data_IF_887091763832
#
_entry.id   IF_887091763832
#
_cell.length_a   1.000
_cell.length_b   1.000
_cell.length_c   1.000
_cell.angle_alpha   90.00
_cell.angle_beta   90.00
_cell.angle_gamma   90.00
#
_symmetry.space_group_name_H-M   'P 1'
#
loop_
_entity.id
_entity.type
_entity.pdbx_description
1 polymer ?
#
# COMPACT_ATOMS: atom_id res chain seq x y z
N UNK A 1 -57.11 -3.19 51.78
CA UNK A 1 -55.45 -3.17 52.07
C UNK A 1 -55.15 -3.98 50.43
N UNK A 2 -55.49 -5.58 50.33
CA UNK A 2 -55.32 -6.27 48.73
C UNK A 2 -55.02 -5.69 48.21
N UNK A 3 -56.87 -5.05 47.53
CA UNK A 3 -56.95 -4.40 45.92
C UNK A 3 -55.91 -3.55 45.75
N UNK A 4 -55.50 -2.90 46.91
CA UNK A 4 -54.34 -1.32 46.65
C UNK A 4 -52.94 -1.66 46.52
N UNK A 5 -53.07 -2.92 47.23
CA UNK A 5 -51.54 -3.46 46.69
C UNK A 5 -51.01 -4.52 45.46
N UNK A 6 -52.25 -5.06 45.03
CA UNK A 6 -52.81 -5.63 43.65
C UNK A 6 -52.09 -4.90 42.79
N UNK A 7 -52.81 -3.09 42.75
CA UNK A 7 -52.95 -2.21 41.79
C UNK A 7 -51.45 -1.59 41.92
N UNK A 8 -50.63 -1.95 42.86
CA UNK A 8 -49.70 -1.15 42.99
C UNK A 8 -48.08 -1.69 42.38
N UNK A 9 -48.71 -3.78 42.36
CA UNK A 9 -47.64 -3.95 41.89
C UNK A 9 -47.64 -4.34 40.45
N UNK A 10 -48.99 -4.10 39.78
CA UNK A 10 -49.33 -3.96 38.44
C UNK A 10 -48.85 -2.70 37.77
N UNK A 11 -49.11 -1.29 38.25
CA UNK A 11 -48.36 -0.26 37.92
C UNK A 11 -46.89 -0.47 37.93
N UNK A 12 -46.17 -0.94 38.96
CA UNK A 12 -44.94 -1.02 39.01
C UNK A 12 -43.99 -1.69 38.06
N UNK A 13 -44.85 -3.14 37.58
CA UNK A 13 -44.74 -3.42 36.61
C UNK A 13 -44.97 -3.58 35.43
N UNK A 14 -45.67 -2.74 34.83
CA UNK A 14 -46.06 -2.09 34.12
C UNK A 14 -45.27 -0.63 33.79
N UNK A 15 -44.85 -0.03 34.70
CA UNK A 15 -43.39 1.16 34.46
C UNK A 15 -42.05 0.72 34.12
N UNK A 16 -41.59 -0.73 35.12
CA UNK A 16 -40.92 -1.27 34.15
C UNK A 16 -40.65 -2.22 33.16
N UNK A 17 -41.62 -2.82 32.50
CA UNK A 17 -41.89 -3.07 31.15
C UNK A 17 -41.57 -1.78 30.32
N UNK A 18 -42.20 -0.93 30.44
CA UNK A 18 -41.75 0.67 29.58
C UNK A 18 -40.05 0.71 29.43
N UNK A 19 -40.04 0.81 30.72
CA UNK A 19 -38.58 1.18 30.99
C UNK A 19 -37.50 -0.13 30.22
N UNK A 20 -37.97 -1.52 29.94
CA UNK A 20 -37.31 -2.46 29.34
C UNK A 20 -37.49 -1.89 27.79
N UNK A 21 -38.41 -1.40 27.26
CA UNK A 21 -38.75 -1.25 25.68
C UNK A 21 -37.83 -0.16 25.40
N UNK A 22 -37.53 1.00 26.33
CA UNK A 22 -36.60 1.99 26.27
C UNK A 22 -35.04 1.87 26.20
N UNK A 23 -35.02 0.90 26.59
CA UNK A 23 -33.28 0.55 26.68
C UNK A 23 -32.72 -0.23 25.24
N UNK A 24 -33.40 -0.72 24.39
CA UNK A 24 -33.13 -1.03 23.15
C UNK A 24 -33.11 0.10 22.06
N UNK A 25 -31.86 1.05 22.32
CA UNK A 25 -31.79 1.81 21.28
C UNK A 25 -30.68 2.00 21.00
N UNK A 26 -29.26 0.84 20.89
CA UNK A 26 -28.29 0.81 20.59
C UNK A 26 -28.19 0.77 19.30
N UNK A 27 -28.34 1.53 18.32
CA UNK A 27 -27.52 2.60 17.42
C UNK A 27 -25.55 1.93 17.40
N UNK A 28 -25.44 1.01 17.20
CA UNK A 28 -24.42 0.54 16.67
C UNK A 28 -23.88 0.99 15.69
N UNK A 29 -23.79 2.05 15.41
CA UNK A 29 -23.38 2.83 14.47
C UNK A 29 -22.40 1.49 13.51
N UNK A 30 -22.58 0.92 13.19
CA UNK A 30 -21.94 0.08 11.72
C UNK A 30 -21.22 0.78 10.59
N UNK A 31 -20.26 1.63 11.35
CA UNK A 31 -19.51 1.88 10.75
C UNK A 31 -18.88 1.41 9.08
N UNK A 32 -19.88 1.57 7.59
CA UNK A 32 -19.70 0.84 6.85
C UNK A 32 -18.26 0.73 5.86
N UNK A 33 -18.13 2.16 6.24
CA UNK A 33 -16.69 2.37 5.38
C UNK A 33 -15.75 2.91 6.65
N UNK A 34 -14.50 1.79 6.94
CA UNK A 34 -13.39 1.84 7.56
C UNK A 34 -12.28 2.43 6.71
N UNK A 35 -11.67 2.94 7.43
CA UNK A 35 -10.24 3.78 6.63
C UNK A 35 -9.34 2.61 6.27
N UNK A 36 -8.42 2.86 5.16
CA UNK A 36 -7.30 2.08 5.26
C UNK A 36 -6.16 2.71 4.79
N UNK A 37 -4.83 2.39 4.88
CA UNK A 37 -3.64 2.51 4.14
C UNK A 37 -3.13 1.44 3.43
N UNK A 38 -1.82 2.19 2.19
CA UNK A 38 -1.33 1.08 2.03
C UNK A 38 0.57 1.05 2.59
N UNK A 39 0.73 0.06 3.21
CA UNK A 39 2.07 -0.11 3.88
C UNK A 39 3.10 -0.76 2.78
N UNK A 40 4.20 -0.02 2.29
CA UNK A 40 4.81 -0.17 1.65
C UNK A 40 6.47 -0.34 2.68
N UNK A 41 7.01 -1.63 1.97
CA UNK A 41 8.35 -1.63 2.14
C UNK A 41 9.15 -0.26 1.49
N UNK A 42 10.73 -0.37 2.35
CA UNK A 42 12.04 0.48 1.31
C UNK A 42 11.77 -0.19 0.55
N UNK A 43 11.99 0.90 -1.31
CA UNK A 43 12.51 0.35 -2.04
C UNK A 43 13.27 1.20 -2.53
N UNK A 44 14.18 0.48 -3.69
CA UNK A 44 15.23 1.28 -4.20
C UNK A 44 15.70 2.61 -5.10
N UNK A 45 15.81 3.54 -4.57
CA UNK A 45 15.64 4.92 -5.46
C UNK A 45 16.26 5.07 -6.60
N UNK A 46 17.37 3.86 -7.19
CA UNK A 46 18.23 4.09 -8.49
C UNK A 46 17.61 2.57 -9.09
N UNK A 47 17.87 2.64 -10.70
CA UNK A 47 17.14 1.47 -10.70
C UNK A 47 17.84 1.63 -12.56
N UNK A 48 18.42 0.93 -13.21
CA UNK A 48 18.81 1.05 -14.70
C UNK A 48 18.13 0.46 -15.46
N UNK A 49 17.88 1.03 -16.94
CA UNK A 49 17.40 0.39 -18.09
C UNK A 49 17.25 -1.01 -18.32
N UNK A 50 16.06 -1.78 -18.05
CA UNK A 50 15.98 -3.10 -18.30
C UNK A 50 15.92 -4.23 -16.19
N UNK A 51 16.08 -3.38 -15.73
CA UNK A 51 16.28 -3.98 -14.23
C UNK A 51 14.74 -4.00 -13.85
N UNK A 52 14.53 -4.46 -12.92
CA UNK A 52 13.01 -4.63 -12.12
C UNK A 52 13.57 -4.50 -10.79
N UNK A 53 12.38 -3.59 -10.29
CA UNK A 53 12.57 -3.26 -8.81
C UNK A 53 11.37 -3.85 -7.83
N UNK A 54 11.08 -4.60 -6.90
CA UNK A 54 10.13 -5.41 -6.02
C UNK A 54 9.40 -4.45 -4.97
N UNK A 55 8.22 -3.99 -5.35
CA UNK A 55 7.45 -3.32 -4.52
C UNK A 55 6.79 -4.23 -3.45
N UNK A 56 6.72 -4.23 -2.03
CA UNK A 56 6.65 -4.98 -1.28
C UNK A 56 4.79 -4.32 -0.53
N UNK A 57 3.73 -4.89 -0.56
CA UNK A 57 2.78 -3.83 -0.60
C UNK A 57 2.12 -4.70 0.63
N UNK A 58 1.28 -4.30 1.49
CA UNK A 58 0.06 -4.13 2.58
C UNK A 58 -0.78 -3.43 2.55
N UNK A 59 -1.84 -3.97 2.44
CA UNK A 59 -2.79 -3.20 2.60
C UNK A 59 -3.68 -3.26 4.42
N UNK A 60 -3.61 -2.07 5.41
CA UNK A 60 -3.56 -1.83 6.56
C UNK A 60 -4.97 -1.55 6.78
N UNK A 61 -5.99 -1.75 7.03
CA UNK A 61 -7.27 -1.67 7.38
C UNK A 61 -7.70 -1.45 9.10
N UNK A 62 -8.48 0.09 9.38
CA UNK A 62 -8.80 0.00 10.66
C UNK A 62 -9.70 -0.82 11.29
N UNK A 63 -10.19 -1.15 10.38
CA UNK A 63 -11.86 -2.75 10.79
C UNK A 63 -11.56 -3.58 9.78
N UNK A 64 -12.62 -4.93 10.20
CA UNK A 64 -12.52 -5.82 9.23
C UNK A 64 -14.05 -6.24 9.22
N UNK A 65 -14.23 -5.59 7.96
CA UNK A 65 -15.63 -5.81 6.93
C UNK A 65 -15.35 -6.44 5.69
N UNK A 66 -15.76 -7.74 5.58
CA UNK A 66 -15.80 -8.73 4.88
C UNK A 66 -16.03 -8.45 3.74
N UNK A 67 -16.99 -7.42 2.77
CA UNK A 67 -17.05 -7.67 1.66
C UNK A 67 -16.86 -6.09 1.34
N UNK A 68 -15.66 -5.87 1.89
CA UNK A 68 -14.91 -4.28 1.44
C UNK A 68 -13.84 -5.31 -0.24
N UNK A 69 -14.34 -5.27 -1.46
CA UNK A 69 -13.60 -5.09 -2.60
C UNK A 69 -12.64 -3.64 -2.55
N UNK A 70 -11.11 -4.49 -3.12
CA UNK A 70 -10.16 -3.05 -3.48
C UNK A 70 -9.72 -3.44 -5.17
N UNK A 71 -9.28 -2.82 -5.35
CA UNK A 71 -9.32 -2.41 -6.62
C UNK A 71 -7.38 -1.45 -6.67
N UNK A 72 -6.32 -2.15 -7.62
CA UNK A 72 -5.38 -0.94 -8.06
C UNK A 72 -5.51 -0.51 -9.16
N UNK A 73 -4.93 0.69 -9.36
CA UNK A 73 -4.71 1.19 -10.86
C UNK A 73 -3.49 2.25 -10.58
N UNK A 74 -2.30 2.36 -11.35
CA UNK A 74 -1.59 2.86 -11.81
C UNK A 74 -1.20 3.89 -12.88
N UNK A 75 -0.34 5.16 -12.66
CA UNK A 75 -0.60 6.07 -13.53
C UNK A 75 1.39 6.31 -13.40
N UNK A 76 1.44 6.43 -14.83
CA UNK A 76 3.05 6.57 -14.59
C UNK A 76 3.26 8.19 -15.27
N UNK A 77 3.58 9.50 -14.21
CA UNK A 77 3.96 10.97 -14.63
C UNK A 77 5.22 10.74 -15.86
N UNK A 78 6.40 10.35 -15.39
CA UNK A 78 7.64 10.34 -16.44
C UNK A 78 8.32 9.09 -16.54
N UNK A 79 9.06 9.27 -17.48
CA UNK A 79 9.62 7.98 -17.94
C UNK A 79 9.19 6.81 -18.51
N UNK A 80 9.69 5.83 -18.57
CA UNK A 80 9.09 4.95 -19.72
C UNK A 80 9.26 3.16 -18.76
N UNK A 81 8.09 2.62 -18.28
CA UNK A 81 8.39 1.55 -17.47
C UNK A 81 6.87 0.52 -17.68
N UNK A 82 7.43 -0.66 -17.09
CA UNK A 82 6.04 -1.38 -17.19
C UNK A 82 5.97 -2.13 -15.26
N UNK A 83 4.74 -1.98 -15.32
CA UNK A 83 4.42 -2.24 -13.74
C UNK A 83 3.66 -3.57 -13.69
N UNK A 84 4.00 -4.62 -13.04
CA UNK A 84 3.24 -5.95 -13.27
C UNK A 84 2.90 -6.74 -11.71
N UNK A 85 1.43 -7.18 -11.61
CA UNK A 85 2.09 -7.84 -10.06
C UNK A 85 2.46 -9.11 -10.34
N UNK A 86 2.35 -9.99 -8.97
CA UNK A 86 2.75 -11.02 -8.35
C UNK A 86 2.82 -11.90 -9.23
N UNK A 87 1.27 -11.78 -9.84
CA UNK A 87 0.94 -12.97 -10.75
C UNK A 87 0.81 -12.90 -11.88
N UNK A 88 1.65 -11.83 -12.57
CA UNK A 88 2.02 -11.96 -13.95
C UNK A 88 1.11 -11.00 -14.51
N UNK A 89 0.41 -10.32 -13.81
CA UNK A 89 -0.99 -9.55 -14.79
C UNK A 89 0.13 -7.93 -15.30
N UNK A 90 0.18 -7.32 -16.51
CA UNK A 90 1.05 -6.26 -16.23
C UNK A 90 -0.47 -5.63 -16.42
N UNK A 91 -0.22 -4.21 -15.84
CA UNK A 91 -1.15 -3.36 -15.83
C UNK A 91 -0.60 -1.97 -16.59
N UNK A 92 -1.46 -2.05 -17.35
CA UNK A 92 -2.15 -0.68 -18.20
C UNK A 92 -2.35 0.57 -17.33
N UNK A 93 -1.74 1.75 -17.32
CA UNK A 93 -1.69 2.99 -17.11
C UNK A 93 -3.38 3.40 -17.05
N UNK A 94 -3.88 4.09 -16.11
CA UNK A 94 -5.33 4.46 -16.31
C UNK A 94 -5.67 3.65 -16.01
N UNK A 95 -5.99 2.08 -15.74
CA UNK A 95 -6.70 0.91 -15.36
C UNK A 95 -6.68 0.14 -14.68
N UNK A 96 -8.49 -0.21 -14.20
CA UNK A 96 -8.30 -1.22 -13.26
C UNK A 96 -8.62 -2.30 -13.19
N UNK A 97 -7.67 -2.87 -12.42
CA UNK A 97 -7.50 -4.47 -11.59
C UNK A 97 -8.31 -4.66 -10.34
N UNK A 98 -8.76 -5.77 -10.21
CA UNK A 98 -9.09 -6.86 -9.04
C UNK A 98 -7.62 -6.47 -7.68
N UNK A 99 -7.84 -6.73 -6.59
CA UNK A 99 -6.29 -7.04 -5.75
C UNK A 99 -7.37 -7.83 -4.61
N UNK A 100 -7.52 -8.84 -5.10
CA UNK A 100 -7.86 -10.20 -3.86
C UNK A 100 -6.94 -10.10 -2.97
N UNK A 101 -6.21 -9.80 -2.68
CA UNK A 101 -5.24 -10.35 -1.67
C UNK A 101 -4.83 -8.68 -1.05
N UNK A 102 -4.37 -9.03 0.51
CA UNK A 102 -3.79 -7.40 1.09
C UNK A 102 -2.77 -7.33 0.95
N UNK A 103 -1.65 -8.65 1.28
CA UNK A 103 -0.14 -8.57 1.00
C UNK A 103 -0.22 -9.12 -0.73
N UNK A 104 0.43 -8.14 -1.41
CA UNK A 104 0.98 -7.93 -2.67
C UNK A 104 2.25 -7.67 -3.39
N UNK A 105 2.69 -8.25 -4.37
CA UNK A 105 4.43 -7.48 -4.83
C UNK A 105 3.83 -6.85 -6.10
N UNK A 106 4.50 -5.84 -6.39
CA UNK A 106 4.25 -5.45 -7.77
C UNK A 106 5.83 -5.40 -8.09
N UNK A 107 6.39 -5.61 -9.54
CA UNK A 107 7.46 -5.19 -10.20
C UNK A 107 7.24 -4.32 -11.39
N UNK A 108 8.18 -3.06 -11.16
CA UNK A 108 8.39 -1.90 -11.84
C UNK A 108 10.08 -2.72 -12.68
N UNK A 109 9.88 -2.69 -13.84
CA UNK A 109 10.60 -2.56 -14.83
C UNK A 109 11.06 -1.30 -15.70
N UNK A 110 12.06 -0.43 -15.23
CA UNK A 110 12.21 0.28 -15.97
C UNK A 110 12.75 0.32 -17.99
N UNK A 111 11.91 0.90 -18.51
CA UNK A 111 12.65 0.68 -19.72
C UNK A 111 13.43 2.30 -20.29
N UNK A 112 13.41 3.07 -19.64
CA UNK A 112 13.96 4.35 -19.82
C UNK A 112 15.44 4.40 -19.22
N UNK A 113 15.91 5.33 -19.63
CA UNK A 113 17.20 6.38 -19.20
C UNK A 113 17.17 7.43 -18.10
N UNK A 114 15.74 7.72 -18.54
CA UNK A 114 15.46 8.99 -17.59
C UNK A 114 15.18 9.27 -16.36
N UNK A 115 14.76 10.03 -15.50
CA UNK A 115 14.57 9.77 -14.18
C UNK A 115 12.87 9.02 -14.14
N UNK A 116 12.09 8.25 -13.61
CA UNK A 116 11.35 7.56 -13.63
C UNK A 116 10.03 8.02 -12.36
N UNK A 117 8.92 7.98 -12.28
CA UNK A 117 7.96 8.36 -11.08
C UNK A 117 7.00 7.69 -11.85
N UNK A 118 6.33 6.74 -10.91
CA UNK A 118 4.69 5.73 -11.08
C UNK A 118 3.73 6.19 -9.82
N UNK A 119 2.88 6.20 -10.05
CA UNK A 119 1.59 7.00 -9.14
C UNK A 119 0.48 5.40 -8.71
N UNK A 120 0.85 5.09 -7.53
CA UNK A 120 0.08 3.48 -7.34
C UNK A 120 -1.33 4.24 -6.93
N UNK A 121 -2.38 3.85 -7.26
CA UNK A 121 -3.97 4.20 -6.34
C UNK A 121 -4.20 2.52 -6.50
N UNK A 122 -4.64 2.57 -4.51
CA UNK A 122 -5.72 1.44 -4.43
C UNK A 122 -7.17 2.19 -4.15
N UNK A 123 -8.07 1.37 -4.48
CA UNK A 123 -9.76 2.04 -4.65
C UNK A 123 -10.06 1.08 -4.07
N UNK A 124 -11.17 1.13 -2.88
CA UNK A 124 -12.04 0.65 -1.87
C UNK A 124 -13.78 0.45 -3.08
N UNK A 125 -14.14 -0.28 -2.84
CA UNK A 125 -15.65 -0.28 -3.43
C UNK A 125 -16.85 0.67 -2.91
N UNK A 126 -16.05 1.54 -1.75
CA UNK A 126 -16.80 2.80 -1.26
C UNK A 126 -16.43 4.03 -1.60
N UNK A 127 -15.17 3.93 -2.60
CA UNK A 127 -14.93 5.07 -3.60
C UNK A 127 -13.88 5.90 -2.35
N UNK A 128 -13.56 5.18 -1.76
CA UNK A 128 -12.02 6.17 -0.90
C UNK A 128 -10.74 5.27 -1.58
N UNK A 129 -10.04 6.33 -1.86
CA UNK A 129 -8.72 6.30 -2.93
C UNK A 129 -7.67 6.61 -1.68
N UNK A 130 -6.32 5.36 -1.62
CA UNK A 130 -5.33 5.23 -1.15
C UNK A 130 -4.05 5.99 -2.39
N UNK A 131 -3.41 6.69 -2.59
CA UNK A 131 -2.16 7.22 -2.93
C UNK A 131 -0.99 6.50 -3.05
N UNK A 132 0.00 5.55 -3.46
CA UNK A 132 1.50 6.16 -3.10
C UNK A 132 2.52 6.42 -4.66
N UNK A 133 3.19 7.07 -4.41
CA UNK A 133 4.31 7.18 -5.54
C UNK A 133 5.77 6.74 -5.32
N UNK A 134 5.96 6.57 -6.49
CA UNK A 134 7.75 5.83 -6.12
C UNK A 134 8.24 6.13 -7.50
N UNK A 135 9.54 7.26 -7.27
CA UNK A 135 10.79 7.55 -7.95
C UNK A 135 11.48 7.16 -7.79
N UNK A 136 12.18 6.65 -8.98
CA UNK A 136 13.61 6.26 -9.31
C UNK A 136 14.41 7.23 -9.93
N UNK A 137 15.33 7.10 -9.93
CA UNK A 137 16.67 7.87 -10.31
C UNK A 137 17.58 6.50 -11.91
N UNK A 138 17.83 7.21 -12.64
CA UNK A 138 18.86 6.13 -13.01
C UNK A 138 20.39 6.39 -12.68
N UNK A 139 20.71 5.25 -12.14
CA UNK A 139 22.29 5.08 -12.16
C UNK A 139 22.91 5.37 -13.56
N UNK A 140 23.67 6.22 -14.29
CA UNK A 140 24.63 6.29 -15.10
C UNK A 140 25.52 5.03 -14.69
N UNK A 141 26.09 3.92 -15.47
CA UNK A 141 26.73 2.92 -15.11
C UNK A 141 27.80 3.46 -15.31
N UNK A 142 28.87 4.61 -14.59
CA UNK A 142 30.24 5.23 -14.51
C UNK A 142 31.05 3.66 -14.44
N UNK A 143 31.46 3.80 -16.24
CA UNK A 143 32.17 2.91 -16.26
C UNK A 143 33.21 2.96 -15.29
N UNK A 144 33.86 1.96 -14.58
CA UNK A 144 35.24 2.03 -13.57
C UNK A 144 36.34 2.34 -14.42
N UNK A 145 36.64 3.26 -14.53
CA UNK A 145 38.11 3.66 -15.39
C UNK A 145 39.16 3.12 -13.84
N UNK A 146 39.31 1.61 -14.07
CA UNK A 146 40.33 1.16 -13.86
C UNK A 146 41.67 1.10 -14.26
N UNK A 147 42.15 2.38 -13.38
CA UNK A 147 43.04 3.31 -13.20
C UNK A 147 44.10 2.00 -12.74
N UNK A 148 44.94 1.38 -13.64
CA UNK A 148 46.06 0.25 -13.34
C UNK A 148 47.12 1.38 -12.95
N UNK A 149 47.57 1.17 -11.70
CA UNK A 149 48.78 1.36 -10.88
C UNK A 149 49.83 1.09 -11.99
N UNK A 150 50.56 2.06 -13.00
CA UNK A 150 51.64 2.13 -13.43
C UNK A 150 52.66 2.91 -13.23
N UNK A 151 52.96 3.52 -11.79
CA UNK A 151 53.56 3.80 -10.99
C UNK A 151 54.36 2.45 -10.14
N UNK A 152 53.88 1.43 -10.24
CA UNK A 152 55.46 0.32 -9.65
C UNK A 152 56.49 0.02 -10.16
N UNK A 153 56.59 0.76 -11.91
CA UNK A 153 58.02 0.02 -12.46
C UNK A 153 59.36 1.18 -12.99
N UNK A 154 59.15 2.49 -11.97
CA UNK A 154 60.33 3.23 -12.25
C UNK A 154 61.13 3.85 -10.89
N UNK A 155 61.46 2.94 -10.43
CA UNK A 155 62.11 2.47 -9.13
C UNK A 155 63.27 1.75 -8.66
N UNK A 156 63.41 1.11 -9.49
CA UNK A 156 64.70 0.07 -9.43
C UNK A 156 65.41 -0.10 -10.70
N UNK A 157 66.50 1.41 -11.00
CA UNK A 157 67.72 0.89 -11.82
C UNK A 157 68.51 2.20 -11.57
N UNK A 158 69.22 2.36 -10.48
CA UNK A 158 70.35 2.61 -10.33
C UNK A 158 70.95 2.31 -8.84
N UNK A 159 71.69 1.73 -8.59
CA UNK A 159 73.53 1.96 -9.29
C UNK A 159 74.36 0.74 -8.48
N UNK A 160 74.58 -0.32 -9.24
CA UNK A 160 75.68 -1.13 -9.00
C UNK A 160 76.95 -0.70 -9.70
N UNK A 161 77.98 -0.11 -9.12
CA UNK A 161 79.36 -0.10 -9.43
C UNK A 161 80.37 0.83 -7.83
#
# INVERSE_FOLDING_TARGET
MKKMIETLFIVTFMLVGVICVTACSDKLDVQQVYEFDLATLPVQTTIVKGEEAEIRCQLVRSGEYQDTKYFIRYFQPTGKGELRMENGTVLLPNDLYPLPEETFRLYYKSLDTDQQKIDIYILDSFGQVVQKSFAFNNEEEDEKEDTFNERAWIGNRKMRI
#
